data_IF_070806816554
#
_entry.id   IF_070806816554
#
_cell.length_a   1.000
_cell.length_b   1.000
_cell.length_c   1.000
_cell.angle_alpha   90.00
_cell.angle_beta   90.00
_cell.angle_gamma   90.00
#
_symmetry.space_group_name_H-M   'P 1'
#
loop_
_entity.id
_entity.type
_entity.pdbx_description
1 polymer ?
#
# COMPACT_ATOMS: atom_id res chain seq x y z
N UNK A 1 5.22 -1.44 26.01
CA UNK A 1 4.89 -0.17 26.85
C UNK A 1 5.17 0.98 25.95
N UNK A 2 4.83 1.70 26.35
CA UNK A 2 5.34 3.35 25.48
C UNK A 2 6.83 3.93 26.21
N UNK A 3 7.33 4.38 25.04
CA UNK A 3 9.01 4.12 25.57
C UNK A 3 8.96 5.99 26.19
N UNK A 4 7.80 6.74 25.75
CA UNK A 4 8.20 8.16 25.91
C UNK A 4 6.84 8.56 25.86
N UNK A 5 6.27 9.05 27.31
CA UNK A 5 5.11 9.62 27.26
C UNK A 5 3.81 8.90 28.03
N UNK A 6 3.00 9.39 28.89
CA UNK A 6 2.51 8.53 30.06
C UNK A 6 1.52 7.44 29.92
N UNK A 7 1.46 6.88 28.85
CA UNK A 7 0.66 5.47 28.05
C UNK A 7 -0.82 6.08 27.49
N UNK A 8 -1.29 7.09 27.97
CA UNK A 8 -2.68 7.79 27.75
C UNK A 8 -3.46 7.22 26.83
N UNK A 9 -2.52 7.54 25.48
CA UNK A 9 -3.39 7.54 24.02
C UNK A 9 -3.36 5.77 23.53
N UNK A 10 -2.20 5.56 23.75
CA UNK A 10 -1.91 3.70 23.73
C UNK A 10 -3.18 3.55 24.44
N UNK A 11 -3.72 3.73 25.96
CA UNK A 11 -4.95 2.94 26.51
C UNK A 11 -6.22 3.39 25.98
N UNK A 12 -6.50 4.62 25.39
CA UNK A 12 -7.01 4.70 24.67
C UNK A 12 -7.47 4.36 23.61
N UNK A 13 -6.64 3.88 23.12
CA UNK A 13 -6.15 2.80 21.25
C UNK A 13 -7.00 1.40 21.83
N UNK A 14 -6.20 1.04 23.14
CA UNK A 14 -6.74 -0.40 23.55
C UNK A 14 -8.31 -0.40 23.76
N UNK A 15 -9.14 0.89 24.40
CA UNK A 15 -10.01 0.97 24.53
C UNK A 15 -10.90 0.83 23.56
N UNK A 16 -10.80 1.34 22.37
CA UNK A 16 -11.47 1.52 21.46
C UNK A 16 -11.22 -0.15 20.63
N UNK A 17 -10.49 -0.37 20.65
CA UNK A 17 -10.30 -1.82 19.77
C UNK A 17 -11.15 -2.81 20.59
N UNK A 18 -11.38 -2.67 22.05
CA UNK A 18 -12.02 -3.38 22.98
C UNK A 18 -13.49 -3.50 22.84
N UNK A 19 -14.20 -2.08 22.28
CA UNK A 19 -15.37 -2.12 22.30
C UNK A 19 -16.30 -2.85 21.01
N UNK A 20 -17.35 -2.22 21.31
CA UNK A 20 -18.49 -2.86 19.97
C UNK A 20 -18.21 -2.77 18.67
N UNK A 21 -17.80 -2.11 18.11
CA UNK A 21 -17.31 -1.61 16.99
C UNK A 21 -15.77 -1.37 16.90
N UNK A 22 -14.67 -1.97 17.03
CA UNK A 22 -13.30 -2.14 16.66
C UNK A 22 -13.27 -1.26 15.56
N UNK A 23 -13.49 -1.46 14.10
CA UNK A 23 -12.94 -0.53 12.89
C UNK A 23 -13.41 0.86 12.93
N UNK A 24 -14.61 0.86 13.18
CA UNK A 24 -14.87 2.29 13.36
C UNK A 24 -14.73 3.18 14.60
N UNK A 25 -14.52 2.38 15.90
CA UNK A 25 -13.93 3.59 16.48
C UNK A 25 -12.57 3.70 16.92
N UNK A 26 -11.50 2.60 16.17
CA UNK A 26 -10.23 2.70 16.69
C UNK A 26 -9.50 3.72 15.08
N UNK A 27 -10.47 3.71 14.32
CA UNK A 27 -10.22 4.29 12.99
C UNK A 27 -9.68 5.74 13.59
N UNK A 28 -9.85 6.89 14.68
CA UNK A 28 -9.25 8.08 15.23
C UNK A 28 -7.58 7.75 15.81
N UNK A 29 -7.63 6.25 16.34
CA UNK A 29 -6.25 6.53 17.24
C UNK A 29 -5.05 5.54 16.38
N UNK A 30 -5.75 4.71 15.04
CA UNK A 30 -4.88 4.01 14.27
C UNK A 30 -4.96 4.31 12.63
N UNK A 31 -3.85 4.49 12.02
CA UNK A 31 -3.90 4.96 10.42
C UNK A 31 -4.34 3.06 9.93
N UNK A 32 -5.23 2.52 9.63
CA UNK A 32 -6.04 1.16 9.48
C UNK A 32 -5.02 0.94 8.22
N UNK A 33 -4.76 2.03 7.30
CA UNK A 33 -3.96 1.53 5.79
C UNK A 33 -2.93 0.98 6.01
N UNK A 34 -1.97 1.90 7.03
CA UNK A 34 -0.69 1.72 7.70
C UNK A 34 -0.39 0.61 8.42
N UNK A 35 -1.45 0.11 9.31
CA UNK A 35 -1.30 -1.20 9.80
C UNK A 35 -1.96 -2.41 9.06
N UNK A 36 -2.55 -2.23 8.47
CA UNK A 36 -2.74 -3.47 7.07
C UNK A 36 -0.83 -3.81 6.15
N UNK A 37 -1.11 -2.39 5.75
CA UNK A 37 0.85 -2.84 4.94
C UNK A 37 1.72 -3.40 5.84
N UNK A 38 1.51 -2.30 7.46
CA UNK A 38 2.40 -3.22 7.82
C UNK A 38 2.30 -4.94 8.06
N UNK A 39 1.40 -5.06 8.62
CA UNK A 39 0.65 -6.81 8.46
C UNK A 39 1.26 -7.71 7.06
N UNK A 40 0.29 -6.94 6.15
CA UNK A 40 0.73 -7.51 4.83
C UNK A 40 2.50 -7.50 4.35
N UNK A 41 3.07 -6.59 4.96
CA UNK A 41 4.49 -6.76 4.74
C UNK A 41 5.21 -8.49 5.89
N UNK A 42 4.67 -8.15 6.73
CA UNK A 42 5.16 -9.15 7.79
C UNK A 42 4.61 -10.75 7.88
N UNK A 43 2.94 -10.86 7.35
CA UNK A 43 2.36 -11.78 7.04
C UNK A 43 3.43 -12.55 5.33
N UNK A 44 3.79 -11.78 4.75
CA UNK A 44 4.64 -12.10 3.22
C UNK A 44 6.01 -12.32 3.44
N UNK A 45 6.76 -11.85 4.72
CA UNK A 45 7.95 -11.96 5.03
C UNK A 45 8.32 -13.21 5.89
N UNK A 46 7.54 -13.50 6.87
CA UNK A 46 7.36 -13.93 7.91
C UNK A 46 8.30 -13.96 9.21
N UNK A 47 8.79 -12.57 9.45
CA UNK A 47 9.15 -12.26 10.37
C UNK A 47 9.06 -12.69 11.93
N UNK A 48 9.92 -12.87 12.49
CA UNK A 48 10.05 -13.07 14.10
C UNK A 48 9.44 -11.90 14.67
N UNK A 49 9.46 -11.80 15.78
CA UNK A 49 8.91 -10.84 16.67
C UNK A 49 9.07 -9.70 16.81
N UNK A 50 10.40 -8.83 16.20
CA UNK A 50 11.06 -8.02 16.63
C UNK A 50 10.35 -6.26 15.29
N UNK A 51 9.50 -6.65 15.02
CA UNK A 51 8.51 -5.73 14.03
C UNK A 51 7.30 -5.03 14.73
N UNK A 52 7.49 -5.22 16.08
CA UNK A 52 6.49 -4.27 16.91
C UNK A 52 6.56 -3.08 17.34
N UNK A 53 7.18 -2.02 16.10
CA UNK A 53 7.34 -0.72 16.59
C UNK A 53 6.65 -0.02 15.76
N UNK A 54 5.78 0.89 16.99
CA UNK A 54 4.77 1.93 16.48
C UNK A 54 4.83 3.27 17.08
N UNK A 55 3.85 4.04 16.75
CA UNK A 55 4.27 5.37 17.58
C UNK A 55 3.01 6.34 17.17
N UNK A 56 2.99 7.52 17.79
CA UNK A 56 2.01 8.34 17.03
C UNK A 56 2.65 9.44 17.79
N UNK A 57 3.32 10.80 16.60
CA UNK A 57 4.69 11.78 16.65
C UNK A 57 3.99 12.83 15.63
N UNK A 58 3.00 13.40 16.30
CA UNK A 58 2.67 14.28 17.28
C UNK A 58 1.61 13.41 17.99
N UNK A 59 1.72 13.93 19.04
CA UNK A 59 0.43 13.09 19.94
C UNK A 59 -0.71 13.55 18.94
N UNK A 60 -1.70 12.59 19.53
CA UNK A 60 -3.16 12.72 18.74
C UNK A 60 -3.15 12.61 17.54
N UNK A 61 -2.25 12.14 16.85
CA UNK A 61 -2.08 12.06 15.27
C UNK A 61 -2.51 10.21 15.39
N UNK A 62 -3.44 9.49 14.14
CA UNK A 62 -3.77 7.86 14.18
C UNK A 62 -1.68 7.40 14.47
N UNK A 63 -1.62 6.16 15.18
CA UNK A 63 -0.31 5.40 15.43
C UNK A 63 -0.09 4.96 13.93
N UNK A 64 0.89 4.69 13.58
CA UNK A 64 1.38 4.29 12.55
C UNK A 64 2.85 3.12 13.19
N UNK A 65 3.00 2.16 12.38
CA UNK A 65 3.93 1.00 12.43
C UNK A 65 4.83 1.05 11.62
N UNK A 66 5.77 0.71 11.90
CA UNK A 66 7.38 0.55 11.46
C UNK A 66 7.84 -0.78 11.75
N UNK A 67 8.53 -1.10 10.69
CA UNK A 67 9.53 -2.47 10.69
C UNK A 67 10.91 -2.25 10.99
N UNK A 68 11.20 -2.49 12.40
CA UNK A 68 12.24 -2.62 13.10
C UNK A 68 13.23 -3.82 12.87
N UNK A 69 14.06 -4.30 12.51
CA UNK A 69 15.15 -5.09 12.56
C UNK A 69 14.82 -6.32 11.59
N UNK A 70 14.66 -6.08 9.89
CA UNK A 70 13.94 -6.85 9.37
C UNK A 70 14.95 -8.05 8.84
N UNK A 71 15.61 -8.52 9.38
CA UNK A 71 16.97 -9.50 9.12
C UNK A 71 16.52 -10.89 9.11
N UNK A 72 15.33 -11.07 9.71
CA UNK A 72 14.57 -12.21 9.24
C UNK A 72 13.31 -12.20 8.51
N UNK A 73 13.54 -11.35 7.77
CA UNK A 73 12.40 -10.95 6.40
C UNK A 73 12.83 -12.23 5.60
N UNK A 74 11.56 -12.74 5.08
CA UNK A 74 11.79 -14.14 4.23
C UNK A 74 12.60 -15.22 4.26
N UNK A 75 12.89 -15.82 5.68
CA UNK A 75 13.34 -16.87 6.32
C UNK A 75 12.41 -18.08 6.19
N UNK A 76 11.06 -17.82 6.54
CA UNK A 76 10.15 -18.80 6.68
C UNK A 76 8.48 -18.12 6.12
N UNK A 77 8.76 -18.02 4.81
CA UNK A 77 7.13 -17.39 4.31
C UNK A 77 6.22 -18.27 4.47
N UNK A 78 5.84 -18.82 5.40
CA UNK A 78 4.81 -19.74 5.35
C UNK A 78 3.92 -19.43 6.84
N UNK A 79 4.01 -18.23 7.42
CA UNK A 79 2.95 -17.19 8.53
C UNK A 79 1.78 -17.10 8.16
N UNK A 80 0.58 -17.96 8.81
CA UNK A 80 -0.49 -16.93 8.54
C UNK A 80 -1.10 -16.36 8.78
N UNK A 81 -2.01 -15.36 7.90
CA UNK A 81 -2.61 -14.00 8.05
C UNK A 81 -3.39 -14.26 9.69
N UNK A 82 -4.10 -14.82 10.14
CA UNK A 82 -4.11 -14.94 11.84
C UNK A 82 -3.47 -14.78 12.81
N UNK A 83 -2.52 -14.22 12.51
CA UNK A 83 -1.26 -13.46 13.53
C UNK A 83 -2.29 -12.09 14.35
N UNK A 84 -1.83 -12.18 15.62
CA UNK A 84 -2.70 -10.98 16.10
C UNK A 84 -2.46 -9.46 15.72
N UNK A 85 -1.14 -9.39 15.07
CA UNK A 85 -1.26 -8.06 14.74
C UNK A 85 -0.31 -7.08 15.74
N UNK A 86 -0.28 -5.86 15.01
CA UNK A 86 0.01 -4.96 16.35
C UNK A 86 -0.99 -4.74 16.96
N UNK A 87 -0.87 -4.65 18.61
CA UNK A 87 -2.27 -4.76 19.50
C UNK A 87 -2.78 -5.29 19.54
N UNK A 88 -2.67 -6.63 19.17
CA UNK A 88 -3.60 -7.26 18.80
C UNK A 88 -4.64 -7.37 17.77
N UNK A 89 -4.35 -5.71 17.13
CA UNK A 89 -5.78 -5.40 16.48
C UNK A 89 -6.42 -5.72 15.23
N UNK A 90 -5.79 -6.40 15.07
CA UNK A 90 -5.63 -7.61 13.55
C UNK A 90 -6.67 -8.96 14.44
N UNK A 91 -6.23 -9.22 15.12
CA UNK A 91 -7.40 -9.94 16.11
C UNK A 91 -8.77 -9.72 16.40
N UNK A 92 -8.73 -8.58 16.95
CA UNK A 92 -9.98 -7.83 17.35
C UNK A 92 -11.03 -7.09 16.02
N UNK A 93 -10.59 -6.73 14.68
CA UNK A 93 -11.17 -6.46 13.65
C UNK A 93 -11.35 -7.85 13.14
N UNK A 94 -11.01 -9.20 12.77
CA UNK A 94 -10.88 -10.08 12.63
C UNK A 94 -11.96 -10.99 13.29
N UNK A 95 -12.14 -10.46 14.37
CA UNK A 95 -13.20 -11.47 14.75
C UNK A 95 -14.73 -10.32 15.18
N UNK A 96 -14.32 -8.67 14.58
CA UNK A 96 -15.56 -7.96 14.09
C UNK A 96 -15.71 -8.32 12.81
N UNK A 97 -15.86 -8.70 11.94
CA UNK A 97 -16.01 -9.37 10.56
C UNK A 97 -16.49 -8.35 10.27
N UNK A 98 -15.88 -7.03 10.36
CA UNK A 98 -16.53 -5.88 9.38
C UNK A 98 -16.24 -6.29 8.02
N UNK A 99 -17.53 -5.47 7.28
CA UNK A 99 -17.18 -5.77 5.92
C UNK A 99 -16.26 -4.92 5.18
N UNK A 100 -16.53 -3.67 5.60
CA UNK A 100 -15.33 -2.75 5.03
C UNK A 100 -14.01 -2.53 5.62
N UNK A 101 -13.96 -3.03 6.74
CA UNK A 101 -12.12 -3.89 7.00
C UNK A 101 -12.05 -4.54 6.18
N UNK A 102 -12.80 -5.92 5.75
CA UNK A 102 -12.49 -7.07 4.92
C UNK A 102 -12.12 -6.39 2.88
N UNK A 103 -12.74 -5.02 2.91
CA UNK A 103 -12.51 -4.65 1.67
C UNK A 103 -11.32 -3.97 1.74
N UNK A 104 -11.17 -3.05 2.35
CA UNK A 104 -9.92 -2.30 3.01
C UNK A 104 -8.66 -3.34 3.16
N UNK A 105 -8.25 -4.30 3.65
CA UNK A 105 -7.31 -5.40 3.36
C UNK A 105 -7.53 -5.47 1.89
N UNK A 106 -8.88 -6.42 1.45
CA UNK A 106 -8.19 -6.73 -0.46
C UNK A 106 -7.71 -5.84 -1.30
N UNK A 107 -8.35 -4.13 -1.16
CA UNK A 107 -7.74 -3.03 -1.53
C UNK A 107 -6.09 -2.70 -1.03
N UNK A 108 -5.73 -3.28 -0.23
CA UNK A 108 -4.01 -3.42 0.34
C UNK A 108 -3.07 -4.26 -0.67
N UNK A 109 -3.94 -5.12 -0.30
CA UNK A 109 -3.57 -6.62 -1.10
C UNK A 109 -3.68 -6.38 -2.28
N UNK A 110 -4.29 -5.77 -3.48
CA UNK A 110 -4.36 -5.84 -4.78
C UNK A 110 -3.39 -4.49 -4.94
N UNK A 111 -3.59 -3.43 -4.40
CA UNK A 111 -2.40 -2.38 -4.35
C UNK A 111 -1.44 -2.82 -4.55
N UNK A 112 -0.62 -3.45 -3.40
CA UNK A 112 0.88 -4.05 -3.10
C UNK A 112 1.11 -5.32 -4.14
N UNK A 113 0.51 -6.28 -4.13
CA UNK A 113 0.79 -7.40 -4.73
C UNK A 113 0.23 -8.02 -6.13
N UNK A 114 -0.35 -6.87 -6.98
CA UNK A 114 -0.62 -7.31 -8.48
C UNK A 114 -0.43 -6.09 -9.01
N UNK A 115 -0.27 -6.59 -10.39
CA UNK A 115 -0.25 -5.23 -11.23
C UNK A 115 1.49 -4.79 -11.41
N UNK A 116 1.34 -2.99 -10.93
CA UNK A 116 2.85 -3.14 -10.69
C UNK A 116 3.16 -2.71 -9.13
N UNK A 117 1.96 -2.97 -8.34
CA UNK A 117 2.48 -3.17 -6.93
C UNK A 117 3.96 -3.00 -6.90
N UNK A 118 3.94 -2.52 -5.76
CA UNK A 118 5.62 -2.92 -4.66
C UNK A 118 5.97 -4.23 -4.56
N UNK A 119 5.05 -4.76 -3.99
CA UNK A 119 5.46 -6.12 -4.13
C UNK A 119 4.53 -7.48 -4.96
N UNK A 120 4.41 -6.69 -5.88
CA UNK A 120 4.00 -7.52 -7.14
C UNK A 120 5.16 -8.91 -7.55
N UNK A 121 4.84 -9.57 -8.33
CA UNK A 121 6.00 -10.84 -8.20
C UNK A 121 7.09 -10.21 -9.03
N UNK A 122 7.17 -9.59 -9.87
CA UNK A 122 7.91 -9.23 -11.33
C UNK A 122 8.99 -7.87 -10.31
N UNK A 123 8.27 -7.31 -9.71
CA UNK A 123 8.64 -6.40 -9.08
C UNK A 123 9.62 -6.82 -7.74
N UNK A 124 8.87 -8.07 -6.96
CA UNK A 124 9.70 -8.60 -5.91
C UNK A 124 11.07 -9.71 -6.55
N UNK A 125 10.75 -10.40 -7.54
CA UNK A 125 11.58 -11.15 -8.15
C UNK A 125 13.25 -9.90 -8.71
N UNK A 126 12.47 -9.16 -9.14
CA UNK A 126 13.56 -8.12 -9.81
C UNK A 126 14.56 -7.06 -8.61
N UNK A 127 13.66 -7.29 -7.35
CA UNK A 127 14.74 -6.36 -6.54
C UNK A 127 15.48 -7.47 -5.71
N UNK A 128 14.76 -8.53 -5.86
CA UNK A 128 15.94 -9.50 -4.99
C UNK A 128 16.94 -9.81 -5.39
N UNK A 129 16.76 -10.43 -6.92
CA UNK A 129 17.23 -10.80 -8.58
C UNK A 129 18.96 -9.89 -7.82
N UNK A 130 18.63 -8.35 -8.15
CA UNK A 130 19.88 -7.19 -7.99
C UNK A 130 20.09 -7.18 -6.80
N UNK A 131 19.78 -7.85 -5.76
CA UNK A 131 20.59 -7.60 -4.01
C UNK A 131 21.36 -9.34 -4.31
N UNK A 132 21.02 -10.49 -4.68
CA UNK A 132 21.64 -11.50 -5.34
C UNK A 132 22.63 -11.32 -5.93
N UNK A 133 22.92 -10.19 -6.36
CA UNK A 133 23.47 -10.23 -7.59
C UNK A 133 24.99 -9.42 -7.04
N UNK A 134 24.45 -8.31 -6.55
CA UNK A 134 25.22 -7.72 -5.39
C UNK A 134 26.45 -8.43 -4.50
N UNK A 135 25.39 -8.95 -3.76
CA UNK A 135 25.99 -9.85 -2.36
C UNK A 135 26.52 -10.78 -2.60
N UNK A 136 26.52 -11.47 -3.63
CA UNK A 136 27.36 -12.54 -4.62
C UNK A 136 28.89 -12.95 -4.25
N UNK A 137 29.38 -12.13 -3.84
CA UNK A 137 30.83 -11.97 -4.36
C UNK A 137 31.27 -11.58 -2.69
N UNK A 138 30.26 -10.62 -1.92
CA UNK A 138 30.62 -10.72 -0.55
C UNK A 138 30.63 -11.95 -0.06
N UNK A 139 29.14 -12.42 0.42
CA UNK A 139 28.90 -13.94 0.23
C UNK A 139 30.14 -14.98 0.12
N UNK A 140 30.84 -15.06 -0.94
CA UNK A 140 31.69 -15.94 -1.10
C UNK A 140 32.68 -16.03 -0.17
N UNK A 141 33.26 -14.11 0.09
CA UNK A 141 34.32 -14.03 0.98
C UNK A 141 33.69 -14.64 2.32
N UNK A 142 32.59 -14.07 3.13
CA UNK A 142 32.17 -14.53 4.31
C UNK A 142 32.23 -15.63 4.53
N UNK A 143 31.52 -16.68 3.35
CA UNK A 143 31.45 -18.41 3.70
C UNK A 143 32.82 -18.95 3.84
N UNK A 144 33.85 -18.49 3.10
CA UNK A 144 35.32 -18.74 2.89
C UNK A 144 35.71 -18.53 4.82
N UNK A 145 35.63 -17.40 5.69
CA UNK A 145 35.87 -16.63 6.36
C UNK A 145 35.49 -17.19 7.49
N UNK A 146 33.95 -17.37 7.46
CA UNK A 146 33.56 -17.76 8.33
C UNK A 146 32.73 -19.16 8.60
N UNK A 147 33.08 -19.86 7.68
CA UNK A 147 32.27 -21.24 7.47
C UNK A 147 30.08 -21.77 7.98
N UNK A 148 29.98 -20.04 8.08
CA UNK A 148 28.58 -20.43 8.59
C UNK A 148 27.47 -21.10 7.87
N UNK A 149 27.40 -20.97 6.31
CA UNK A 149 26.64 -21.33 5.61
C UNK A 149 27.70 -21.40 3.93
N UNK A 150 26.88 -22.51 3.57
CA UNK A 150 28.13 -22.99 2.19
C UNK A 150 27.74 -22.41 1.08
N UNK A 151 28.17 -22.11 -0.08
CA UNK A 151 27.38 -21.53 -1.18
C UNK A 151 26.73 -21.70 -1.75
N UNK A 152 26.83 -23.04 -2.11
CA UNK A 152 25.69 -23.47 -2.60
C UNK A 152 24.04 -23.72 -2.13
N UNK A 153 24.71 -23.98 -0.45
CA UNK A 153 23.28 -23.74 0.31
C UNK A 153 22.59 -22.29 0.21
N UNK A 154 23.71 -21.49 0.15
CA UNK A 154 22.57 -19.73 0.19
C UNK A 154 22.12 -19.80 -1.54
N UNK A 155 22.87 -20.06 -2.43
CA UNK A 155 21.92 -20.43 -3.58
C UNK A 155 20.84 -20.81 -3.85
N UNK A 156 21.03 -22.07 -3.52
CA UNK A 156 19.71 -22.84 -3.17
C UNK A 156 18.44 -22.19 -2.74
N UNK A 157 18.88 -21.59 -1.55
CA UNK A 157 17.82 -20.74 -0.89
C UNK A 157 17.27 -19.23 -1.71
N UNK A 158 18.10 -18.53 -2.35
CA UNK A 158 18.09 -17.58 -3.28
C UNK A 158 17.19 -17.88 -4.56
N UNK A 159 17.12 -19.26 -5.08
CA UNK A 159 16.65 -19.60 -6.05
C UNK A 159 15.47 -20.06 -5.65
N UNK A 160 14.89 -20.64 -4.73
CA UNK A 160 13.51 -21.19 -4.04
C UNK A 160 12.68 -19.97 -3.71
N UNK A 161 13.32 -19.28 -3.45
CA UNK A 161 12.98 -17.39 -3.05
C UNK A 161 12.42 -16.71 -4.18
N UNK A 162 13.56 -16.83 -5.59
CA UNK A 162 13.16 -16.38 -6.65
C UNK A 162 12.14 -16.92 -7.65
N UNK A 163 12.55 -18.13 -7.63
CA UNK A 163 11.65 -19.29 -8.72
C UNK A 163 10.12 -19.68 -8.20
N UNK A 164 10.12 -19.44 -6.40
CA UNK A 164 9.10 -20.21 -6.50
C UNK A 164 8.26 -19.58 -4.97
N UNK A 165 8.30 -18.98 -4.11
CA UNK A 165 8.05 -17.86 -3.36
C UNK A 165 7.59 -16.52 -3.67
N UNK A 166 8.23 -15.87 -4.32
CA UNK A 166 8.04 -14.60 -4.50
C UNK A 166 6.88 -14.45 -6.03
N UNK A 167 7.19 -15.31 -6.80
CA UNK A 167 6.39 -15.71 -8.12
C UNK A 167 4.87 -15.82 -7.98
N UNK A 168 4.36 -16.67 -6.66
CA UNK A 168 3.52 -17.01 -6.28
C UNK A 168 2.96 -16.39 -4.48
N UNK A 169 3.54 -15.57 -4.65
CA UNK A 169 3.34 -14.33 -3.40
C UNK A 169 2.05 -13.86 -3.29
N UNK A 170 1.39 -13.27 -4.46
CA UNK A 170 0.06 -12.89 -4.62
C UNK A 170 -1.27 -13.31 -3.92
N UNK A 171 -0.84 -15.03 -4.91
CA UNK A 171 -2.17 -16.22 -4.42
C UNK A 171 -1.77 -16.26 -3.16
N UNK A 172 -0.59 -16.47 -2.92
CA UNK A 172 -0.44 -16.92 -0.98
C UNK A 172 -1.50 -16.12 -0.43
N UNK A 173 -1.20 -14.74 -0.33
CA UNK A 173 -1.73 -13.83 0.31
C UNK A 173 -3.49 -13.80 0.20
N UNK A 174 -3.52 -13.83 -0.86
CA UNK A 174 -5.07 -14.15 -0.95
C UNK A 174 -5.75 -15.17 -0.46
N UNK A 175 -5.23 -16.26 0.02
CA UNK A 175 -4.96 -17.69 0.08
C UNK A 175 -5.31 -17.53 1.53
N UNK A 176 -4.26 -16.93 2.16
CA UNK A 176 -3.95 -16.68 3.90
C UNK A 176 -5.20 -15.67 4.18
N UNK A 177 -5.59 -14.60 3.71
CA UNK A 177 -5.95 -13.52 4.39
C UNK A 177 -7.69 -14.19 4.35
N UNK A 178 -7.89 -14.74 2.88
CA UNK A 178 -9.30 -15.36 2.75
C UNK A 178 -9.65 -16.82 3.58
N UNK A 179 -8.75 -17.32 4.38
CA UNK A 179 -8.64 -18.64 5.11
C UNK A 179 -8.97 -17.53 6.44
N UNK A 180 -8.09 -16.60 6.69
CA UNK A 180 -8.88 -15.90 7.93
C UNK A 180 -9.75 -15.28 7.85
N UNK A 181 -10.61 -15.15 6.94
CA UNK A 181 -11.97 -14.25 7.07
C UNK A 181 -11.54 -13.16 7.02
N UNK A 182 -10.26 -12.33 6.51
CA UNK A 182 -9.88 -11.32 6.16
C UNK A 182 -10.31 -10.42 4.74
N UNK A 183 -10.53 -11.61 3.99
CA UNK A 183 -10.25 -10.93 2.46
C UNK A 183 -12.24 -11.80 1.79
N UNK A 184 -12.75 -11.20 1.16
CA UNK A 184 -13.81 -11.21 0.61
C UNK A 184 -14.02 -12.65 -0.15
N UNK A 185 -15.15 -13.73 -0.36
CA UNK A 185 -15.00 -14.58 -1.34
C UNK A 185 -15.08 -14.44 -2.42
N UNK A 186 -15.73 -13.46 -3.34
CA UNK A 186 -15.21 -13.24 -4.50
C UNK A 186 -13.81 -12.50 -5.06
N UNK A 187 -13.21 -12.86 -5.91
CA UNK A 187 -12.25 -12.35 -6.50
C UNK A 187 -12.67 -11.03 -7.14
N UNK A 188 -11.69 -9.95 -6.90
CA UNK A 188 -11.79 -8.87 -7.42
C UNK A 188 -11.84 -8.40 -9.36
N UNK A 189 -12.68 -7.77 -9.85
CA UNK A 189 -12.60 -7.25 -10.91
C UNK A 189 -11.12 -7.27 -11.94
N UNK A 190 -11.20 -7.82 -12.99
CA UNK A 190 -10.24 -8.12 -13.89
C UNK A 190 -9.96 -6.70 -14.81
N UNK A 191 -9.15 -5.94 -15.06
CA UNK A 191 -9.21 -5.08 -16.06
C UNK A 191 -8.53 -5.48 -17.32
N UNK A 192 -8.59 -5.07 -18.31
CA UNK A 192 -7.52 -5.07 -19.73
C UNK A 192 -6.77 -4.57 -19.97
N UNK A 193 -6.47 -3.31 -18.65
CA UNK A 193 -5.35 -2.33 -18.45
C UNK A 193 -5.38 -1.90 -16.95
N UNK A 194 -4.74 -2.14 -16.54
CA UNK A 194 -4.24 -1.43 -15.07
C UNK A 194 -3.62 0.00 -15.07
N UNK A 195 -4.95 1.10 -15.87
CA UNK A 195 -3.56 2.58 -15.46
C UNK A 195 -2.91 2.06 -16.87
N UNK A 196 -2.03 3.50 -17.01
CA UNK A 196 -1.11 4.05 -17.95
C UNK A 196 -1.53 4.78 -18.97
N UNK A 197 -1.02 5.23 -20.39
CA UNK A 197 -1.33 6.11 -20.93
C UNK A 197 -2.18 5.05 -21.92
N UNK A 198 -3.15 5.51 -22.61
CA UNK A 198 -4.45 4.53 -23.73
C UNK A 198 -4.46 5.67 -24.97
N UNK A 199 -4.92 4.96 -26.03
CA UNK A 199 -5.38 5.56 -27.24
C UNK A 199 -6.66 6.32 -27.33
N UNK A 200 -7.04 7.51 -28.24
CA UNK A 200 -8.55 7.87 -27.93
C UNK A 200 -9.79 6.82 -28.14
N UNK A 201 -9.32 5.94 -28.61
CA UNK A 201 -10.84 4.92 -29.22
C UNK A 201 -10.23 3.50 -28.17
N UNK A 202 -9.21 3.58 -26.91
CA UNK A 202 -9.54 2.48 -26.27
C UNK A 202 -10.73 2.47 -25.44
N UNK A 203 -10.89 1.15 -24.86
CA UNK A 203 -12.58 0.83 -24.29
C UNK A 203 -11.86 0.02 -23.22
N UNK A 204 -12.30 0.28 -21.96
CA UNK A 204 -11.65 -0.71 -20.80
C UNK A 204 -12.94 -1.84 -20.70
N UNK A 205 -12.04 -3.19 -20.53
CA UNK A 205 -12.87 -4.09 -20.76
C UNK A 205 -12.65 -4.52 -19.12
N UNK A 206 -13.92 -5.21 -18.25
CA UNK A 206 -13.52 -5.42 -16.77
C UNK A 206 -14.45 -7.01 -16.85
N UNK A 207 -13.87 -8.03 -16.45
CA UNK A 207 -14.43 -9.48 -15.87
C UNK A 207 -14.28 -9.81 -14.28
N UNK A 208 -15.39 -10.24 -14.31
CA UNK A 208 -15.82 -10.79 -12.77
C UNK A 208 -15.63 -12.12 -12.89
N UNK A 209 -15.48 -12.74 -11.73
CA UNK A 209 -15.45 -14.70 -11.45
C UNK A 209 -16.99 -15.00 -11.23
N UNK A 210 -17.59 -13.70 -10.48
CA UNK A 210 -19.37 -13.46 -10.15
C UNK A 210 -19.73 -12.45 -9.78
N UNK A 211 -21.02 -11.77 -9.83
CA UNK A 211 -22.07 -10.77 -9.19
C UNK A 211 -22.16 -9.87 -10.50
N UNK A 212 -22.13 -8.82 -10.28
CA UNK A 212 -22.24 -7.47 -10.72
C UNK A 212 -21.36 -6.67 -10.58
N UNK A 213 -20.73 -6.29 -11.40
CA UNK A 213 -19.50 -5.20 -11.50
C UNK A 213 -19.85 -3.80 -11.21
N UNK A 214 -19.96 -2.84 -10.15
CA UNK A 214 -20.36 -1.60 -10.28
C UNK A 214 -18.95 -0.65 -10.22
N UNK A 215 -18.69 0.32 -10.60
CA UNK A 215 -17.74 1.30 -10.91
C UNK A 215 -18.10 2.55 -11.10
N UNK A 216 -16.93 3.80 -10.58
CA UNK A 216 -16.81 4.98 -10.94
C UNK A 216 -16.20 5.37 -11.79
N UNK A 217 -15.89 6.95 -12.46
CA UNK A 217 -15.38 6.85 -13.29
C UNK A 217 -14.62 8.56 -12.80
N UNK A 218 -15.04 8.51 -11.52
CA UNK A 218 -14.73 9.81 -10.65
C UNK A 218 -13.87 9.63 -9.40
N UNK A 219 -13.83 8.38 -9.19
CA UNK A 219 -12.76 7.91 -8.10
C UNK A 219 -13.55 7.46 -6.92
N UNK A 220 -14.79 7.95 -6.78
CA UNK A 220 -15.78 7.81 -5.76
C UNK A 220 -15.78 5.95 -5.42
N UNK A 221 -16.50 5.89 -4.29
CA UNK A 221 -16.31 4.90 -4.00
C UNK A 221 -18.21 4.00 -4.45
N UNK A 222 -18.12 2.81 -5.51
CA UNK A 222 -19.34 2.63 -6.45
C UNK A 222 -20.53 2.45 -5.27
N UNK A 223 -19.85 1.46 -4.11
CA UNK A 223 -20.71 0.74 -2.99
C UNK A 223 -21.69 2.14 -2.49
N UNK A 224 -21.18 3.39 -1.99
CA UNK A 224 -22.17 4.38 -2.03
C UNK A 224 -23.01 4.58 -2.97
N UNK A 225 -24.60 4.49 -2.59
CA UNK A 225 -25.16 5.35 -3.43
C UNK A 225 -24.63 6.65 -3.70
N UNK A 226 -25.00 7.09 -4.87
CA UNK A 226 -24.71 8.44 -5.25
C UNK A 226 -25.57 8.78 -4.89
N UNK A 227 -25.57 9.84 -4.09
CA UNK A 227 -26.31 10.99 -3.60
C UNK A 227 -27.16 11.38 -5.16
N UNK A 228 -28.40 11.76 -5.35
CA UNK A 228 -28.89 12.38 -6.48
C UNK A 228 -28.62 13.31 -6.56
N UNK A 229 -27.23 13.42 -7.24
CA UNK A 229 -26.34 14.53 -7.29
C UNK A 229 -27.72 15.24 -9.07
N UNK A 230 -28.27 16.23 -8.42
CA UNK A 230 -28.54 17.03 -9.67
C UNK A 230 -27.15 17.55 -10.50
N UNK A 231 -27.33 17.07 -11.56
CA UNK A 231 -26.09 16.81 -12.30
C UNK A 231 -26.02 18.22 -12.58
N UNK A 232 -24.79 18.85 -11.96
CA UNK A 232 -24.04 20.31 -12.78
C UNK A 232 -23.90 19.53 -14.15
N UNK A 233 -24.02 20.10 -14.63
CA UNK A 233 -23.22 19.99 -16.19
C UNK A 233 -22.14 19.77 -16.10
N UNK A 234 -21.52 18.50 -16.58
CA UNK A 234 -19.61 18.34 -16.14
C UNK A 234 -19.03 20.18 -16.81
N UNK A 235 -18.27 20.38 -15.34
CA UNK A 235 -17.66 21.64 -15.83
C UNK A 235 -16.17 21.18 -16.06
N UNK A 236 -15.79 21.18 -17.56
CA UNK A 236 -15.25 21.05 -18.09
C UNK A 236 -13.78 21.85 -17.55
N UNK A 237 -13.02 21.93 -16.68
CA UNK A 237 -12.03 22.67 -15.76
C UNK A 237 -10.95 22.87 -17.07
N UNK A 238 -10.56 21.83 -17.95
CA UNK A 238 -9.99 22.40 -18.69
C UNK A 238 -9.84 21.28 -20.58
N UNK A 239 -10.20 21.91 -21.41
CA UNK A 239 -10.89 21.22 -22.48
C UNK A 239 -9.50 21.18 -23.27
N UNK A 240 -9.52 19.58 -23.30
CA UNK A 240 -8.13 18.67 -24.06
C UNK A 240 -7.19 19.21 -24.95
N UNK A 241 -8.19 20.06 -25.94
CA UNK A 241 -7.08 21.37 -26.83
C UNK A 241 -7.32 22.73 -25.89
N UNK A 242 -7.53 23.20 -25.08
CA UNK A 242 -7.21 24.04 -24.33
C UNK A 242 -5.61 24.43 -24.10
N UNK A 243 -5.44 25.95 -24.71
CA UNK A 243 -3.72 26.62 -24.85
C UNK A 243 -3.69 26.06 -23.04
N UNK A 244 -2.64 25.72 -22.33
CA UNK A 244 -1.57 25.35 -21.56
C UNK A 244 -0.62 26.17 -21.38
N UNK A 245 -0.40 27.13 -19.93
CA UNK A 245 1.12 27.33 -19.80
C UNK A 245 1.83 26.63 -19.12
N UNK A 246 2.94 26.55 -19.12
CA UNK A 246 3.96 25.68 -18.07
C UNK A 246 5.00 26.50 -17.56
N UNK A 247 4.84 26.50 -16.44
CA UNK A 247 6.32 27.23 -15.99
C UNK A 247 7.64 26.20 -15.50
N UNK A 248 8.65 26.54 -16.01
CA UNK A 248 9.85 25.70 -15.90
C UNK A 248 10.78 26.50 -15.39
N UNK A 249 10.97 26.20 -13.83
CA UNK A 249 11.94 26.78 -12.56
C UNK A 249 13.12 26.90 -13.35
N UNK A 250 13.92 27.98 -13.17
CA UNK A 250 15.18 28.34 -14.13
C UNK A 250 15.99 28.47 -12.39
N UNK A 251 15.55 28.09 -11.21
CA UNK A 251 16.56 28.07 -9.93
C UNK A 251 15.32 26.94 -8.67
N UNK A 252 16.54 26.80 -8.11
CA UNK A 252 15.78 26.86 -6.62
C UNK A 252 15.40 27.39 -5.98
N UNK A 253 15.04 28.74 -5.81
CA UNK A 253 14.55 29.51 -5.35
C UNK A 253 13.08 30.27 -6.34
N UNK A 254 12.69 29.65 -7.39
CA UNK A 254 12.01 30.16 -8.10
C UNK A 254 10.73 29.60 -7.49
N UNK A 255 9.59 29.95 -6.73
CA UNK A 255 8.69 29.91 -6.09
C UNK A 255 7.22 29.75 -7.14
N UNK A 256 6.96 29.60 -8.30
CA UNK A 256 6.11 29.53 -8.52
C UNK A 256 4.91 30.55 -8.34
N UNK A 257 5.41 32.34 -8.46
CA UNK A 257 4.37 32.94 -8.26
C UNK A 257 4.81 34.16 -9.45
N UNK A 258 3.65 34.86 -9.58
CA UNK A 258 3.69 35.46 -10.84
C UNK A 258 4.56 36.87 -10.60
N UNK A 259 4.92 37.76 -11.32
CA UNK A 259 5.55 38.59 -11.32
C UNK A 259 5.22 40.13 -10.31
N UNK A 260 4.06 40.01 -9.55
CA UNK A 260 3.51 40.54 -8.82
C UNK A 260 3.57 39.48 -6.99
N UNK A 261 4.01 38.50 -6.98
CA UNK A 261 4.14 37.76 -5.91
C UNK A 261 2.60 37.03 -5.75
N UNK A 262 1.87 37.30 -6.54
CA UNK A 262 0.56 35.89 -6.44
C UNK A 262 1.15 34.14 -6.60
N UNK A 263 0.44 33.53 -5.37
CA UNK A 263 1.00 32.64 -5.78
C UNK A 263 -0.12 31.48 -6.66
N UNK A 264 0.86 30.85 -7.86
CA UNK A 264 0.28 30.18 -8.27
C UNK A 264 -1.38 29.29 -8.56
N UNK A 265 -1.88 28.99 -7.08
CA UNK A 265 -2.84 28.39 -6.94
C UNK A 265 -4.48 29.51 -6.50
N UNK A 266 -3.86 30.43 -6.48
CA UNK A 266 -5.02 31.93 -5.46
C UNK A 266 -5.62 32.26 -7.20
N UNK A 267 -6.51 32.87 -7.01
CA UNK A 267 -7.60 33.29 -8.04
C UNK A 267 -6.68 34.95 -8.06
N UNK A 268 -6.25 35.34 -10.03
CA UNK A 268 -5.52 36.38 -10.17
C UNK A 268 -4.48 36.56 -10.13
N UNK A 269 -3.96 34.74 -10.20
CA UNK A 269 -2.82 34.54 -11.07
C UNK A 269 -2.34 35.08 -12.05
N UNK A 270 -1.30 35.68 -12.62
CA UNK A 270 -1.27 35.60 -14.09
C UNK A 270 0.21 35.03 -14.76
N UNK A 271 -0.16 33.85 -15.51
CA UNK A 271 0.41 33.44 -16.31
C UNK A 271 1.00 33.32 -17.75
N UNK A 272 1.17 34.73 -18.16
CA UNK A 272 1.14 35.82 -19.21
C UNK A 272 3.05 35.13 -19.38
N UNK A 273 3.57 35.13 -18.65
CA UNK A 273 5.15 34.79 -18.60
C UNK A 273 5.37 33.42 -18.78
N UNK A 274 4.59 32.48 -18.71
CA UNK A 274 4.87 30.89 -18.52
C UNK A 274 4.69 30.20 -20.57
N UNK A 275 5.48 29.06 -20.39
CA UNK A 275 5.61 28.73 -21.83
C UNK A 275 3.81 28.31 -22.19
N UNK A 276 3.41 28.60 -23.25
CA UNK A 276 2.55 27.95 -23.94
C UNK A 276 2.65 26.84 -24.78
N UNK A 277 1.74 25.41 -23.94
CA UNK A 277 1.75 24.79 -24.38
C UNK A 277 1.05 24.69 -26.19
N UNK A 278 1.45 23.74 -26.57
CA UNK A 278 1.25 23.42 -28.12
C UNK A 278 0.41 22.97 -28.68
#
# INVERSE_FOLDING_TARGET
>A
TPYDGDGTYWNETQALLNGASPYASAQSHLDMANMIDFTLLWVSGNSESEFRSGGSVPLGVPFKFYMKDPDGFLRNPGHPADHNGPLNAMAKLRAEGDPEYQVLVADRIHQHFFNDGAMSPSRAVGRLQRRVDQTRQSFLSESARWGYRSPQSWQSYQDNLLNNQLPNLAATMINRFRSAGMYPSLDAPVFSQHGGAVGNSFQLAMTGTGGTIYYTTDGSDPRTPADPVVADPPVTLLAGNASKTVHVPVSATDQFADGSGTAWNVSGFDDSSWISSF
#
